data_IF_564429609808
#
_entry.id   IF_564429609808
#
_cell.length_a   1.000
_cell.length_b   1.000
_cell.length_c   1.000
_cell.angle_alpha   90.00
_cell.angle_beta   90.00
_cell.angle_gamma   90.00
#
_symmetry.space_group_name_H-M   'P 1'
#
loop_
_entity.id
_entity.type
_entity.pdbx_description
1 polymer ?
#
# COMPACT_ATOMS: atom_id res chain seq x y z
N UNK A 1 17.02 -0.16 8.29
CA UNK A 1 16.79 -0.94 7.27
C UNK A 1 16.05 -1.60 6.63
N UNK A 2 15.33 -2.63 7.30
CA UNK A 2 14.96 -3.57 6.78
C UNK A 2 13.07 -3.57 6.37
N UNK A 3 13.24 -2.39 7.64
CA UNK A 3 11.52 -1.66 7.81
C UNK A 3 10.85 -1.14 6.40
N UNK A 4 11.83 -0.30 5.66
CA UNK A 4 11.80 0.48 4.22
C UNK A 4 11.73 -0.75 3.34
N UNK A 5 12.14 -1.67 3.77
CA UNK A 5 11.85 -3.05 2.64
C UNK A 5 10.83 -3.01 2.78
N UNK A 6 10.23 -3.71 4.05
CA UNK A 6 8.93 -4.15 3.62
C UNK A 6 7.56 -3.44 3.67
N UNK A 7 7.48 -2.06 3.97
CA UNK A 7 6.93 -1.02 3.99
C UNK A 7 6.79 -0.28 2.26
N UNK A 8 8.15 -0.38 1.76
CA UNK A 8 8.16 -0.33 0.42
C UNK A 8 7.67 -1.14 -0.82
N UNK A 9 8.56 -2.25 -0.63
CA UNK A 9 8.67 -3.79 -1.40
C UNK A 9 7.08 -3.86 -1.19
N UNK A 10 6.53 -4.14 -0.26
CA UNK A 10 5.41 -4.38 -0.40
C UNK A 10 4.18 -3.72 -1.60
N UNK A 11 3.94 -2.31 -1.25
CA UNK A 11 3.46 -1.68 -1.98
C UNK A 11 4.04 -1.42 -3.99
N UNK A 12 5.11 -1.90 -3.81
CA UNK A 12 5.82 -2.21 -5.24
C UNK A 12 5.48 -3.33 -6.00
N UNK A 13 5.57 -4.44 -5.38
CA UNK A 13 5.00 -6.08 -5.40
C UNK A 13 3.96 -6.18 -5.61
N UNK A 14 2.79 -5.26 -4.69
CA UNK A 14 1.66 -5.51 -5.20
C UNK A 14 0.93 -4.56 -6.28
N UNK A 15 1.64 -3.59 -6.37
CA UNK A 15 1.01 -2.21 -7.38
C UNK A 15 1.41 -3.22 -9.38
N UNK A 16 2.81 -3.55 -9.05
CA UNK A 16 3.30 -4.86 -10.17
C UNK A 16 2.83 -5.93 -10.17
N UNK A 17 2.81 -6.26 -9.62
CA UNK A 17 2.20 -8.16 -9.77
C UNK A 17 0.43 -7.88 -9.63
N UNK A 18 -0.34 -6.88 -9.34
CA UNK A 18 -1.26 -7.18 -9.89
C UNK A 18 -1.88 -5.88 -10.93
N UNK A 19 -1.13 -4.84 -11.15
CA UNK A 19 -1.39 -4.49 -12.40
C UNK A 19 -2.07 -5.05 -13.93
N UNK A 20 -1.13 -6.49 -14.40
CA UNK A 20 -1.66 -7.27 -15.55
C UNK A 20 -2.98 -7.93 -14.98
N UNK A 21 -3.00 -8.67 -13.56
CA UNK A 21 -4.71 -8.86 -13.93
C UNK A 21 -5.78 -7.72 -13.66
N UNK A 22 -5.98 -6.83 -12.79
CA UNK A 22 -6.23 -5.48 -12.82
C UNK A 22 -6.37 -4.82 -14.03
N UNK A 23 -5.75 -5.18 -15.20
CA UNK A 23 -5.70 -4.74 -16.64
C UNK A 23 -6.61 -5.68 -17.56
N UNK A 24 -6.23 -7.07 -17.14
CA UNK A 24 -7.24 -8.01 -17.53
C UNK A 24 -8.34 -7.80 -16.87
N UNK A 25 -8.77 -7.34 -16.21
CA UNK A 25 -10.31 -7.17 -15.65
C UNK A 25 -10.93 -6.09 -16.00
N UNK A 26 -11.46 -6.59 -17.55
CA UNK A 26 -12.18 -5.55 -18.19
C UNK A 26 -13.67 -5.17 -17.78
N UNK A 27 -13.72 -5.26 -16.25
CA UNK A 27 -15.09 -5.24 -15.97
C UNK A 27 -15.45 -3.91 -15.05
N UNK A 28 -16.56 -3.32 -15.78
CA UNK A 28 -17.03 -2.32 -14.75
C UNK A 28 -18.13 -2.51 -13.75
N UNK A 29 -17.80 -1.89 -12.19
CA UNK A 29 -18.14 -1.86 -11.48
C UNK A 29 -19.37 -0.53 -11.19
N UNK A 30 -20.82 -0.44 -11.58
CA UNK A 30 -21.74 0.02 -11.52
C UNK A 30 -21.08 0.88 -12.63
N UNK A 31 -20.79 0.79 -13.71
CA UNK A 31 -20.16 1.50 -14.97
C UNK A 31 -19.11 2.24 -14.64
N UNK A 32 -18.26 2.43 -13.44
CA UNK A 32 -16.92 2.82 -13.88
C UNK A 32 -15.75 1.37 -13.52
N UNK A 33 -14.76 1.51 -14.68
CA UNK A 33 -13.78 0.71 -14.35
C UNK A 33 -13.13 0.36 -13.50
N UNK A 34 -12.84 -1.21 -13.07
CA UNK A 34 -12.09 -1.72 -11.79
C UNK A 34 -10.53 -1.50 -11.63
N UNK A 35 -10.20 -0.66 -12.55
CA UNK A 35 -9.00 0.40 -12.06
C UNK A 35 -9.19 1.12 -11.47
N UNK A 36 -10.11 1.53 -11.00
CA UNK A 36 -10.53 2.88 -9.92
C UNK A 36 -10.38 2.69 -8.57
N UNK A 37 -11.16 1.44 -8.87
CA UNK A 37 -11.10 0.80 -7.31
C UNK A 37 -9.86 -0.11 -6.80
N UNK A 38 -8.66 -0.37 -7.90
CA UNK A 38 -7.75 -0.43 -7.44
C UNK A 38 -6.51 0.97 -7.01
N UNK A 39 -6.64 1.52 -7.75
CA UNK A 39 -5.89 3.02 -7.24
C UNK A 39 -6.47 3.15 -5.99
N UNK A 40 -7.58 3.42 -5.67
CA UNK A 40 -8.20 3.12 -4.16
C UNK A 40 -7.68 2.74 -2.89
N UNK A 41 -7.48 1.42 -3.36
CA UNK A 41 -6.72 0.03 -2.77
C UNK A 41 -5.47 0.52 -2.68
N UNK A 42 -4.94 0.76 -3.83
CA UNK A 42 -3.49 1.40 -3.50
C UNK A 42 -3.58 2.84 -2.38
N UNK A 43 -4.14 3.75 -2.32
CA UNK A 43 -4.22 4.49 -1.86
C UNK A 43 -4.08 4.29 -0.10
N UNK A 44 -5.50 3.19 0.08
CA UNK A 44 -5.35 2.33 1.59
C UNK A 44 -4.11 2.03 1.54
N UNK A 45 -3.65 1.41 1.05
CA UNK A 45 -2.29 0.39 1.54
C UNK A 45 -1.41 0.89 1.82
N UNK A 46 -1.30 2.44 0.73
CA UNK A 46 0.20 3.53 1.10
C UNK A 46 -0.06 3.56 2.49
N UNK A 47 -1.08 4.25 3.18
CA UNK A 47 -1.96 4.72 4.04
C UNK A 47 -1.55 3.60 5.50
N UNK A 48 -1.74 2.15 5.38
CA UNK A 48 -1.50 1.53 5.83
C UNK A 48 -0.02 1.18 6.45
N UNK A 49 0.65 1.33 5.32
CA UNK A 49 1.78 1.18 5.35
C UNK A 49 2.70 2.25 5.90
N UNK A 50 2.17 3.57 6.04
CA UNK A 50 2.87 4.91 6.91
C UNK A 50 2.18 4.03 8.44
N UNK A 51 1.08 3.77 8.68
CA UNK A 51 0.27 2.98 9.82
C UNK A 51 1.34 1.91 10.61
N UNK A 52 1.33 1.40 9.57
CA UNK A 52 2.28 0.31 10.18
C UNK A 52 3.81 0.42 10.44
N UNK A 53 5.01 1.17 9.49
CA UNK A 53 5.75 1.73 9.92
C UNK A 53 5.88 2.30 11.12
N UNK A 54 4.55 3.21 11.47
CA UNK A 54 4.27 4.12 13.07
C UNK A 54 4.40 3.41 14.18
N UNK A 55 3.30 2.44 13.95
CA UNK A 55 3.09 1.26 15.33
C UNK A 55 4.14 0.68 15.33
N UNK A 56 5.01 -0.27 14.61
CA UNK A 56 6.02 -1.29 15.04
C UNK A 56 7.37 0.33 14.95
N UNK A 57 7.61 1.25 14.73
CA UNK A 57 9.05 1.75 15.10
C UNK A 57 8.54 2.94 16.18
N UNK A 58 7.48 3.74 16.15
CA UNK A 58 7.33 5.08 16.76
C UNK A 58 6.72 4.33 17.99
N UNK A 59 6.29 3.08 18.13
CA UNK A 59 6.54 2.66 20.31
C UNK A 59 7.52 1.97 20.66
N UNK A 60 8.73 1.87 19.86
CA UNK A 60 9.81 2.47 20.57
C UNK A 60 11.11 3.54 19.92
N UNK A 61 10.30 4.44 19.63
CA UNK A 61 11.20 5.75 19.67
C UNK A 61 10.53 7.05 20.47
N UNK A 62 10.42 6.92 21.38
CA UNK A 62 10.15 7.70 22.79
C UNK A 62 10.79 7.85 23.55
N UNK A 63 12.05 8.08 23.31
CA UNK A 63 13.57 8.18 24.06
C UNK A 63 14.01 8.92 23.45
N UNK A 64 14.18 9.88 21.96
CA UNK A 64 14.84 10.77 21.48
C UNK A 64 14.61 12.12 21.71
N UNK A 65 13.59 12.52 22.53
CA UNK A 65 13.11 13.97 22.77
C UNK A 65 13.44 14.21 24.41
N UNK A 66 14.69 13.85 24.93
CA UNK A 66 15.00 14.59 26.12
C UNK A 66 16.53 15.41 26.33
#
# INVERSE_FOLDING_TARGET
MFKILLGLVTPFVGVLGALPWVVSVGRSVGGVPFAYFWMFTWFLLTSGCLYLCYRWFDAGSGHAEA
#
